data_IF_359255879201
#
_entry.id   IF_359255879201
#
_cell.length_a   1.000
_cell.length_b   1.000
_cell.length_c   1.000
_cell.angle_alpha   90.00
_cell.angle_beta   90.00
_cell.angle_gamma   90.00
#
_symmetry.space_group_name_H-M   'P 1'
#
loop_
_entity.id
_entity.type
_entity.pdbx_description
1 polymer ?
#
# COMPACT_ATOMS: atom_id res chain seq x y z
N UNK A 1 14.01 -13.76 11.62
CA UNK A 1 15.43 -12.79 11.09
C UNK A 1 14.43 -11.55 11.41
N UNK A 2 14.52 -10.26 11.91
CA UNK A 2 14.15 -9.51 11.91
C UNK A 2 14.37 -8.62 10.55
N UNK A 3 13.38 -8.54 9.65
CA UNK A 3 13.37 -8.08 8.16
C UNK A 3 13.61 -6.51 8.37
N UNK A 4 13.41 -5.76 9.40
CA UNK A 4 13.48 -4.28 9.31
C UNK A 4 14.67 -3.67 10.50
N UNK A 5 15.69 -4.54 10.23
CA UNK A 5 17.30 -3.90 11.11
C UNK A 5 17.33 -2.51 10.29
N UNK A 6 16.82 -2.04 9.27
CA UNK A 6 17.25 -0.47 8.50
C UNK A 6 16.03 0.29 8.97
N UNK A 7 15.13 0.64 10.24
CA UNK A 7 14.55 1.47 10.05
C UNK A 7 15.73 2.54 10.96
N UNK A 8 16.59 3.16 10.28
CA UNK A 8 17.78 4.31 10.30
C UNK A 8 17.50 5.43 11.55
N UNK A 9 15.95 5.29 11.94
CA UNK A 9 16.52 6.73 12.31
C UNK A 9 15.66 5.31 14.05
N UNK A 10 16.54 5.90 14.73
CA UNK A 10 16.13 5.60 16.27
C UNK A 10 14.91 6.55 17.34
N UNK A 11 14.99 7.60 16.87
CA UNK A 11 13.88 8.63 17.26
C UNK A 11 13.93 9.73 15.53
N UNK A 12 11.78 9.83 15.58
CA UNK A 12 11.57 10.86 14.53
C UNK A 12 10.93 12.10 15.34
N UNK A 13 11.56 13.09 14.70
CA UNK A 13 10.75 14.52 15.28
C UNK A 13 8.66 14.50 14.77
N UNK A 14 8.48 15.21 15.60
CA UNK A 14 7.04 15.48 15.06
C UNK A 14 6.60 16.31 13.15
N UNK A 15 8.42 16.94 13.02
CA UNK A 15 8.10 17.28 11.48
C UNK A 15 8.89 16.14 10.92
N UNK A 16 9.36 15.05 10.99
CA UNK A 16 9.28 14.09 10.37
C UNK A 16 8.10 13.41 10.21
N UNK A 17 7.19 13.41 11.27
CA UNK A 17 5.91 12.30 10.80
C UNK A 17 5.28 13.17 10.12
N UNK A 18 5.01 13.98 9.80
CA UNK A 18 4.32 15.16 9.04
C UNK A 18 4.29 15.07 8.02
N UNK A 19 5.77 14.95 7.57
CA UNK A 19 6.73 14.92 6.31
C UNK A 19 6.16 13.37 5.53
N UNK A 20 6.24 12.46 6.08
CA UNK A 20 5.48 11.13 6.00
C UNK A 20 4.51 10.91 5.77
N UNK A 21 3.14 11.76 6.09
CA UNK A 21 2.03 11.95 6.07
C UNK A 21 1.96 12.87 5.01
N UNK A 22 2.36 13.74 4.55
CA UNK A 22 2.43 14.67 3.42
C UNK A 22 2.41 13.51 1.94
N UNK A 23 3.69 12.88 2.33
CA UNK A 23 4.32 12.12 1.33
C UNK A 23 2.86 11.34 1.08
N UNK A 24 2.44 10.20 1.92
CA UNK A 24 1.05 9.36 1.62
C UNK A 24 0.01 10.10 1.20
N UNK A 25 -0.26 11.50 1.33
CA UNK A 25 -1.35 12.18 0.93
C UNK A 25 -1.22 12.57 -0.75
N UNK A 26 -0.03 13.05 -0.95
CA UNK A 26 0.34 13.52 -2.40
C UNK A 26 -0.18 12.24 -3.10
N UNK A 27 0.69 11.04 -2.54
CA UNK A 27 0.23 9.39 -3.33
C UNK A 27 -1.06 9.23 -3.22
N UNK A 28 -1.57 9.70 -2.37
CA UNK A 28 -3.10 9.17 -2.22
C UNK A 28 -3.95 9.79 -3.24
N UNK A 29 -3.93 11.38 -3.06
CA UNK A 29 -4.43 12.44 -4.45
C UNK A 29 -3.81 11.93 -5.44
N UNK A 30 -2.44 11.50 -6.16
CA UNK A 30 -2.72 10.79 -7.54
C UNK A 30 -3.59 9.87 -7.81
N UNK A 31 -3.55 9.01 -7.08
CA UNK A 31 -4.38 7.34 -7.41
C UNK A 31 -6.00 8.22 -7.42
N UNK A 32 -6.73 9.11 -6.55
CA UNK A 32 -8.02 9.67 -6.63
C UNK A 32 -8.29 10.95 -7.77
N UNK A 33 -6.74 11.76 -7.78
CA UNK A 33 -7.14 12.00 -9.67
C UNK A 33 -7.61 11.30 -10.85
N UNK A 34 -6.88 10.03 -10.58
CA UNK A 34 -6.68 9.00 -12.09
C UNK A 34 -8.42 8.19 -11.93
N UNK A 35 -9.14 7.94 -10.45
CA UNK A 35 -10.44 7.59 -10.43
C UNK A 35 -10.96 8.68 -10.89
N UNK A 36 -11.09 9.91 -10.18
CA UNK A 36 -12.15 10.84 -10.83
C UNK A 36 -11.89 11.45 -12.45
N UNK A 37 -10.87 11.36 -13.23
CA UNK A 37 -10.61 11.81 -14.17
C UNK A 37 -11.22 10.57 -15.27
N UNK A 38 -11.38 9.47 -15.04
CA UNK A 38 -11.66 8.24 -15.68
C UNK A 38 -13.21 7.73 -15.49
N UNK A 39 -13.82 8.26 -14.14
CA UNK A 39 -15.17 8.23 -13.75
C UNK A 39 -16.09 9.01 -15.00
N UNK A 40 -15.83 9.97 -15.65
CA UNK A 40 -16.29 10.87 -16.49
C UNK A 40 -16.69 10.23 -18.11
N UNK A 41 -15.78 9.39 -17.71
CA UNK A 41 -15.82 8.98 -19.45
C UNK A 41 -15.94 7.18 -19.47
N UNK A 42 -17.65 7.08 -19.85
CA UNK A 42 -17.37 5.05 -19.77
C UNK A 42 -18.21 5.10 -21.59
N UNK A 43 -17.24 4.70 -22.04
CA UNK A 43 -17.80 2.63 -22.76
C UNK A 43 -16.64 1.99 -22.91
N UNK A 44 -15.58 2.41 -22.75
CA UNK A 44 -14.04 1.78 -23.40
C UNK A 44 -13.57 0.85 -22.12
N UNK A 45 -13.38 -0.50 -22.21
CA UNK A 45 -12.67 -1.38 -21.36
C UNK A 45 -10.99 -1.14 -21.14
N UNK A 46 -10.77 0.00 -21.66
CA UNK A 46 -8.84 0.17 -20.70
C UNK A 46 -9.47 1.43 -19.78
N UNK A 47 -10.64 2.07 -19.43
CA UNK A 47 -10.66 3.00 -18.27
C UNK A 47 -11.17 1.95 -16.94
N UNK A 48 -11.64 0.97 -17.49
CA UNK A 48 -11.89 -0.08 -16.06
C UNK A 48 -10.45 -0.37 -15.32
N UNK A 49 -9.65 -0.96 -16.14
CA UNK A 49 -8.04 -1.38 -15.76
C UNK A 49 -7.25 -0.09 -15.00
N UNK A 50 -7.57 0.58 -15.26
CA UNK A 50 -6.58 2.11 -14.55
C UNK A 50 -7.45 2.67 -13.19
N UNK A 51 -8.52 2.58 -13.15
CA UNK A 51 -9.68 2.69 -12.15
C UNK A 51 -9.47 1.52 -10.98
N UNK A 52 -9.15 0.28 -11.31
CA UNK A 52 -9.59 -1.09 -10.77
C UNK A 52 -7.95 -0.99 -9.99
N UNK A 53 -6.94 -0.64 -10.48
CA UNK A 53 -5.61 -0.84 -10.44
C UNK A 53 -5.61 0.90 -9.03
N UNK A 54 -6.16 1.61 -9.69
CA UNK A 54 -5.70 3.17 -8.55
C UNK A 54 -6.83 3.10 -7.19
N UNK A 55 -7.84 2.37 -7.18
CA UNK A 55 -8.66 2.88 -6.57
C UNK A 55 -8.24 1.74 -4.50
N UNK A 56 -7.22 0.84 -5.22
CA UNK A 56 -6.48 -0.36 -3.99
C UNK A 56 -5.64 1.07 -3.36
N UNK A 57 -4.72 1.67 -4.55
CA UNK A 57 -3.58 2.37 -3.95
C UNK A 57 -4.06 3.22 -2.86
N UNK A 58 -5.16 4.08 -3.02
CA UNK A 58 -5.50 5.58 -2.76
C UNK A 58 -6.27 4.68 -1.03
N UNK A 59 -6.89 3.99 -0.76
CA UNK A 59 -7.78 3.15 0.19
C UNK A 59 -6.17 2.66 0.87
N UNK A 60 -5.29 2.35 0.69
CA UNK A 60 -3.89 1.55 1.06
C UNK A 60 -3.32 3.32 2.07
N UNK A 61 -3.24 3.82 0.82
CA UNK A 61 -2.34 5.28 1.56
C UNK A 61 -3.22 5.90 2.76
N UNK A 62 -4.32 6.28 2.33
CA UNK A 62 -5.58 6.55 3.83
C UNK A 62 -5.12 5.61 4.90
N UNK A 63 -5.76 4.14 4.54
CA UNK A 63 -5.00 3.55 5.96
C UNK A 63 -3.73 3.62 6.77
N UNK A 64 -3.19 3.35 6.23
CA UNK A 64 -1.48 4.05 6.76
C UNK A 64 -1.71 5.10 7.53
N UNK A 65 -1.91 6.31 6.31
CA UNK A 65 -1.50 7.22 6.87
C UNK A 65 -2.77 7.42 9.03
N UNK A 66 -3.90 6.98 8.58
CA UNK A 66 -4.64 6.98 9.83
C UNK A 66 -3.57 5.49 10.89
N UNK A 67 -2.98 4.82 10.13
CA UNK A 67 -2.16 4.26 11.35
C UNK A 67 -1.22 5.11 11.96
N UNK A 68 -0.49 6.16 11.13
CA UNK A 68 0.78 7.18 11.58
C UNK A 68 0.28 7.54 12.64
N UNK A 69 -1.12 8.33 12.25
CA UNK A 69 -2.03 9.38 13.01
C UNK A 69 -2.29 8.63 14.20
N UNK A 70 -2.83 7.23 14.61
CA UNK A 70 -3.30 7.09 15.97
C UNK A 70 -2.23 6.76 16.73
N UNK A 71 -0.88 5.80 15.94
CA UNK A 71 0.38 5.71 16.59
C UNK A 71 1.00 6.67 17.37
N UNK A 72 1.04 7.95 16.57
CA UNK A 72 1.76 9.26 17.13
C UNK A 72 0.97 10.26 17.68
N UNK A 73 -0.45 9.71 17.84
CA UNK A 73 -1.38 11.03 18.45
C UNK A 73 -1.54 12.23 18.04
N UNK A 74 -1.07 12.64 16.52
CA UNK A 74 -0.97 13.96 15.91
C UNK A 74 -1.61 14.81 16.10
N UNK A 75 -0.89 15.82 16.34
CA UNK A 75 -2.00 17.24 16.79
C UNK A 75 -1.13 18.44 15.94
N UNK A 76 -1.96 19.60 15.17
CA UNK A 76 -1.40 20.66 14.87
C UNK A 76 -1.03 21.91 15.98
N UNK A 77 -0.04 21.50 16.38
CA UNK A 77 0.70 22.68 17.01
C UNK A 77 1.95 22.26 16.92
N UNK A 78 2.93 24.34 17.40
CA UNK A 78 4.30 24.06 17.40
C UNK A 78 5.30 23.08 18.12
N UNK A 79 4.11 22.86 19.73
CA UNK A 79 4.68 21.82 20.43
C UNK A 79 4.93 19.91 20.13
N UNK A 80 4.13 19.66 18.92
CA UNK A 80 3.58 18.37 18.14
C UNK A 80 5.39 18.29 17.94
N UNK A 81 5.57 19.38 16.60
CA UNK A 81 6.81 19.58 15.85
C UNK A 81 8.06 19.18 16.56
N UNK A 82 8.61 19.79 17.89
CA UNK A 82 9.70 19.40 18.82
C UNK A 82 9.74 18.60 19.12
N UNK A 83 8.07 17.77 19.38
CA UNK A 83 8.51 16.44 20.21
C UNK A 83 9.57 15.11 19.05
N UNK A 84 10.00 14.51 20.13
CA UNK A 84 10.84 13.21 19.48
C UNK A 84 9.94 12.45 19.74
N UNK A 85 9.94 11.28 19.09
CA UNK A 85 9.10 9.79 19.27
C UNK A 85 10.09 8.70 18.79
N UNK A 86 10.09 7.39 19.62
CA UNK A 86 10.66 6.63 19.51
C UNK A 86 10.67 5.94 18.35
N UNK A 87 11.49 5.24 17.51
CA UNK A 87 11.60 4.85 16.54
C UNK A 87 10.78 3.03 16.06
N UNK A 88 10.85 2.65 17.59
CA UNK A 88 9.89 1.07 17.74
C UNK A 88 8.37 1.72 17.11
N UNK A 89 7.74 2.80 17.75
CA UNK A 89 6.25 2.58 16.93
C UNK A 89 6.19 3.28 15.41
N UNK A 90 7.77 3.65 14.56
CA UNK A 90 7.67 3.36 13.26
C UNK A 90 7.86 2.30 12.64
N UNK A 91 8.19 1.04 13.80
CA UNK A 91 8.73 -0.35 13.26
C UNK A 91 7.40 -0.99 13.46
N UNK A 92 6.65 -0.79 14.41
CA UNK A 92 5.62 -1.14 14.72
C UNK A 92 4.31 -0.89 13.44
N UNK A 93 4.50 -0.21 12.61
CA UNK A 93 3.22 0.45 11.82
C UNK A 93 4.25 -0.66 10.25
N UNK A 94 5.25 -0.61 9.98
CA UNK A 94 5.94 -0.65 9.09
C UNK A 94 6.05 -2.51 9.09
N UNK A 95 6.06 -3.14 10.12
CA UNK A 95 5.70 -4.70 10.37
C UNK A 95 4.25 -5.38 10.04
N UNK A 96 3.47 -4.23 10.34
CA UNK A 96 1.77 -4.59 10.15
C UNK A 96 1.75 -4.24 8.71
N UNK A 97 2.32 -3.28 7.86
CA UNK A 97 2.19 -3.42 6.50
C UNK A 97 2.79 -4.34 5.77
N UNK A 98 3.75 -5.09 5.80
CA UNK A 98 4.59 -6.11 5.60
C UNK A 98 3.45 -7.18 5.88
N UNK A 99 2.83 -7.54 7.24
CA UNK A 99 2.45 -8.63 7.66
C UNK A 99 1.02 -8.44 6.61
N UNK A 100 0.32 -7.36 6.58
CA UNK A 100 -0.59 -7.17 5.59
C UNK A 100 -0.09 -7.49 4.06
N UNK A 101 0.78 -7.30 3.09
CA UNK A 101 1.53 -7.63 1.85
C UNK A 101 1.44 -9.24 1.73
N UNK A 102 2.32 -9.92 2.83
CA UNK A 102 2.65 -11.17 3.11
C UNK A 102 0.99 -11.72 2.75
N UNK A 103 0.05 -11.14 3.30
CA UNK A 103 -1.47 -11.61 3.43
C UNK A 103 -1.93 -11.67 2.29
N UNK A 104 -1.71 -10.82 1.41
CA UNK A 104 -2.15 -10.45 0.22
C UNK A 104 -1.20 -11.52 -0.93
N UNK A 105 0.19 -11.57 -0.86
CA UNK A 105 0.84 -12.11 -2.04
C UNK A 105 0.16 -13.97 -1.27
N UNK A 106 0.23 -14.13 -0.29
CA UNK A 106 -0.25 -15.58 0.25
C UNK A 106 -1.48 -16.10 -0.63
N UNK A 107 -2.58 -14.78 -0.49
CA UNK A 107 -3.88 -15.41 -1.58
C UNK A 107 -3.73 -15.01 -3.02
N UNK A 108 -2.97 -14.61 -3.14
CA UNK A 108 -2.56 -14.29 -4.61
C UNK A 108 -2.25 -15.54 -5.30
N UNK A 109 -0.67 -15.93 -4.42
CA UNK A 109 0.06 -17.38 -4.89
C UNK A 109 -1.07 -18.80 -4.59
N UNK A 110 -1.96 -18.56 -3.35
CA UNK A 110 -2.80 -19.83 -3.85
C UNK A 110 -3.83 -20.20 -4.76
N UNK A 111 -4.36 -18.85 -5.37
CA UNK A 111 -5.47 -18.67 -6.31
C UNK A 111 -4.82 -19.11 -7.85
N UNK A 112 -3.16 -18.90 -7.95
CA UNK A 112 -2.58 -19.39 -8.90
C UNK A 112 -1.92 -20.62 -9.00
N UNK A 113 -1.94 -21.09 -7.55
CA UNK A 113 -1.30 -22.53 -7.66
C UNK A 113 -2.51 -23.56 -8.14
N UNK A 114 -1.74 -24.73 -9.17
CA UNK A 114 -2.44 -25.65 -9.76
C UNK A 114 -3.05 -26.88 -9.27
N UNK A 115 -3.01 -26.68 -7.99
CA UNK A 115 -3.65 -27.97 -7.14
C UNK A 115 -5.05 -27.35 -6.85
N UNK A 116 -5.43 -26.76 -7.46
CA UNK A 116 -7.49 -26.70 -7.32
C UNK A 116 -8.05 -27.49 -7.07
N UNK A 117 -7.60 -28.72 -6.21
CA UNK A 117 -7.94 -29.69 -5.24
C UNK A 117 -7.99 -29.54 -4.39
N UNK A 118 -6.94 -29.07 -3.36
CA UNK A 118 -6.57 -28.35 -2.15
C UNK A 118 -7.37 -27.58 -1.79
N UNK A 119 -7.40 -26.36 -3.10
CA UNK A 119 -7.99 -25.33 -2.76
C UNK A 119 -9.45 -25.74 -2.81
N UNK A 120 -10.08 -26.27 -3.47
CA UNK A 120 -11.24 -27.01 -3.59
C UNK A 120 -12.32 -27.50 -2.31
N UNK A 121 -11.09 -28.61 -2.16
CA UNK A 121 -11.19 -29.10 -0.74
C UNK A 121 -11.41 -28.40 0.91
N UNK A 122 -10.79 -27.40 0.56
CA UNK A 122 -10.88 -26.41 1.29
C UNK A 122 -12.05 -25.26 1.22
N UNK A 123 -12.15 -25.09 -0.23
CA UNK A 123 -13.54 -24.41 -0.60
C UNK A 123 -15.08 -24.40 0.21
N UNK A 124 -15.23 -25.88 0.08
CA UNK A 124 -16.87 -26.43 0.79
C UNK A 124 -16.57 -25.67 2.44
N UNK A 125 -15.38 -24.86 2.81
CA UNK A 125 -15.83 -24.37 4.24
C UNK A 125 -15.87 -22.66 3.84
N UNK A 126 -15.69 -22.28 2.82
CA UNK A 126 -15.70 -20.84 2.57
C UNK A 126 -16.83 -20.78 1.01
N UNK A 127 -17.64 -21.53 0.77
CA UNK A 127 -18.66 -21.29 0.05
C UNK A 127 -19.41 -19.63 0.01
N UNK A 128 -18.80 -19.02 -1.10
CA UNK A 128 -19.54 -18.17 -1.26
C UNK A 128 -19.40 -17.20 -2.60
N UNK A 129 -19.16 -17.42 -3.26
CA UNK A 129 -18.70 -16.40 -4.68
C UNK A 129 -18.26 -17.80 -5.90
N UNK A 130 -18.64 -17.12 -7.39
CA UNK A 130 -18.63 -17.75 -8.27
C UNK A 130 -17.20 -17.70 -9.14
N UNK A 131 -17.27 -18.41 -9.78
CA UNK A 131 -15.69 -18.29 -10.88
C UNK A 131 -15.05 -17.22 -11.48
N UNK A 132 -16.31 -16.22 -11.80
CA UNK A 132 -15.79 -14.97 -12.15
C UNK A 132 -15.56 -13.81 -11.28
N UNK A 133 -15.75 -14.16 -9.55
CA UNK A 133 -15.67 -13.54 -8.82
C UNK A 133 -14.13 -13.67 -7.99
N UNK A 134 -13.80 -14.70 -8.73
CA UNK A 134 -12.17 -15.49 -8.03
C UNK A 134 -11.01 -14.44 -8.47
N UNK A 135 -11.59 -14.40 -10.18
CA UNK A 135 -10.78 -13.60 -11.07
C UNK A 135 -10.33 -11.97 -10.42
N UNK A 136 -11.61 -11.89 -10.12
CA UNK A 136 -11.28 -10.22 -9.62
C UNK A 136 -11.41 -10.37 -8.37
N UNK A 137 -10.94 -11.15 -7.17
CA UNK A 137 -10.94 -11.29 -5.94
C UNK A 137 -9.01 -11.32 -6.02
N UNK A 138 -8.33 -12.40 -6.79
CA UNK A 138 -7.01 -12.86 -7.60
C UNK A 138 -6.38 -11.19 -7.98
N UNK A 139 -7.05 -10.62 -9.11
CA UNK A 139 -6.70 -9.41 -9.38
C UNK A 139 -6.37 -8.33 -8.59
N UNK A 140 -7.51 -8.18 -7.45
CA UNK A 140 -7.60 -7.34 -6.55
C UNK A 140 -6.02 -7.77 -5.09
N UNK A 141 -6.26 -8.59 -5.11
CA UNK A 141 -5.09 -8.98 -4.03
C UNK A 141 -3.55 -9.08 -4.57
N UNK A 142 -3.43 -9.13 -5.66
CA UNK A 142 -2.12 -8.68 -6.83
C UNK A 142 -1.87 -7.43 -6.14
N UNK A 143 -3.14 -6.21 -6.82
CA UNK A 143 -2.63 -4.61 -6.52
C UNK A 143 -2.58 -4.30 -5.19
N UNK A 144 -3.19 -4.94 -4.53
CA UNK A 144 -3.35 -4.47 -2.98
C UNK A 144 -1.76 -5.07 -1.96
N UNK A 145 -1.21 -5.70 -2.59
CA UNK A 145 0.17 -5.97 -2.27
C UNK A 145 1.55 -5.40 -2.95
N UNK A 146 1.30 -5.26 -4.41
CA UNK A 146 2.13 -4.19 -4.87
C UNK A 146 1.40 -2.41 -4.25
N UNK A 147 0.75 -2.48 -3.98
CA UNK A 147 0.54 -0.82 -3.44
C UNK A 147 0.95 -0.64 -1.93
N UNK A 148 1.09 -1.73 -1.32
CA UNK A 148 1.48 -2.37 -0.07
C UNK A 148 3.18 -1.97 0.36
N UNK A 149 3.89 -2.16 -0.67
CA UNK A 149 4.89 -2.48 -1.18
C UNK A 149 5.62 -1.17 -1.46
N UNK A 150 4.86 -0.26 -2.46
CA UNK A 150 4.73 1.00 -2.99
C UNK A 150 4.69 1.77 -1.25
N UNK A 151 4.43 1.46 -0.41
CA UNK A 151 4.13 2.47 0.40
C UNK A 151 5.26 1.86 1.73
N UNK A 152 5.76 0.57 1.79
CA UNK A 152 6.58 0.44 2.38
C UNK A 152 8.10 1.18 1.44
N UNK A 153 8.03 0.91 0.25
CA UNK A 153 9.19 1.98 -0.28
C UNK A 153 9.29 3.05 0.33
N UNK A 154 8.08 4.23 -0.04
CA UNK A 154 8.10 5.29 0.23
C UNK A 154 7.96 5.61 1.92
N UNK A 155 8.08 4.90 2.67
CA UNK A 155 8.27 5.49 4.24
C UNK A 155 9.31 4.76 4.84
N UNK A 156 9.81 3.62 3.95
CA UNK A 156 11.61 2.72 4.71
C UNK A 156 12.44 2.27 3.48
N UNK A 157 12.28 3.05 2.55
CA UNK A 157 13.42 2.25 1.56
C UNK A 157 13.54 1.34 1.48
N UNK A 158 12.71 0.14 1.27
CA UNK A 158 12.86 -1.16 1.07
C UNK A 158 12.64 -1.19 -0.29
N UNK A 159 14.00 -1.53 -0.77
CA UNK A 159 13.88 -2.02 -2.45
C UNK A 159 13.15 -3.62 -2.41
N UNK A 160 11.73 -3.92 -2.63
CA UNK A 160 10.87 -4.77 -3.29
C UNK A 160 11.78 -5.18 -4.79
N UNK A 161 11.55 -6.24 -5.10
CA UNK A 161 11.67 -6.19 -6.79
C UNK A 161 10.25 -6.32 -6.99
N UNK A 162 9.90 -4.77 -7.25
CA UNK A 162 8.83 -4.42 -7.68
C UNK A 162 8.85 -4.31 -8.97
N UNK A 163 8.48 -5.41 -10.00
CA UNK A 163 7.92 -5.33 -11.54
C UNK A 163 6.90 -6.16 -11.74
N UNK A 164 5.98 -5.09 -12.63
CA UNK A 164 5.09 -5.64 -13.77
C UNK A 164 4.10 -4.25 -14.18
N UNK A 165 5.07 -2.88 -14.12
CA UNK A 165 4.08 -1.97 -14.88
C UNK A 165 4.78 -0.98 -15.76
N UNK A 166 4.64 -0.55 -16.89
CA UNK A 166 5.31 0.89 -17.73
C UNK A 166 6.40 1.33 -16.49
N UNK A 167 7.71 1.13 -16.50
CA UNK A 167 8.63 1.28 -15.65
C UNK A 167 9.37 2.50 -15.33
N UNK A 168 9.07 3.44 -16.14
CA UNK A 168 9.56 4.86 -15.79
C UNK A 168 9.14 5.98 -15.35
N UNK A 169 7.46 6.38 -15.78
CA UNK A 169 6.93 6.97 -15.10
C UNK A 169 6.85 7.20 -13.86
N UNK A 170 6.29 6.12 -13.22
CA UNK A 170 6.04 5.38 -11.75
C UNK A 170 7.02 5.25 -11.36
N UNK A 171 8.36 4.76 -11.36
CA UNK A 171 9.76 4.85 -10.77
C UNK A 171 9.87 6.18 -10.79
N UNK A 172 9.92 7.52 -11.67
CA UNK A 172 9.98 8.57 -11.51
C UNK A 172 8.97 9.23 -10.51
N UNK A 173 7.74 8.77 -10.53
CA UNK A 173 6.81 9.55 -9.47
C UNK A 173 7.13 9.12 -8.23
N UNK A 174 7.60 7.81 -7.69
CA UNK A 174 7.78 6.86 -6.85
C UNK A 174 9.09 7.68 -5.86
N UNK A 175 10.35 8.38 -7.18
CA UNK A 175 11.44 9.10 -6.39
C UNK A 175 11.40 10.50 -6.37
N UNK A 176 10.16 11.04 -7.04
CA UNK A 176 9.78 12.68 -7.06
C UNK A 176 9.16 12.76 -5.31
N UNK A 177 8.16 11.90 -5.21
CA UNK A 177 7.90 11.63 -3.87
C UNK A 177 8.43 11.22 -2.70
N UNK A 178 9.39 10.83 -2.83
CA UNK A 178 10.58 10.67 -1.99
C UNK A 178 11.35 12.34 -1.52
N UNK A 179 11.55 12.87 -2.58
CA UNK A 179 11.94 14.38 -2.70
C UNK A 179 11.49 15.32 -2.34
N UNK A 180 10.17 15.00 -2.07
CA UNK A 180 8.90 15.70 -2.08
C UNK A 180 9.51 16.54 0.15
N UNK A 181 9.58 17.54 -0.07
CA UNK A 181 9.97 18.29 0.92
C UNK A 181 8.74 18.63 2.45
#
# INVERSE_FOLDING_TARGET
>A
MSYFSYLKKESFTGLDILKLQHKLKVYQNRFDNIVLTNNHFLPDKQDIEAVSFAVPRSKIALQVNSMITNEFKIRNNTKYMERVFKGEKMYLIANDIDAMQRFCEWNYNFGKFEDREVYEKKRDYFNLLSPEYNKTLLYNWGMLSEGLSEILYILFDRHYDMYTYDKEEHIRFISELKNCE
#
